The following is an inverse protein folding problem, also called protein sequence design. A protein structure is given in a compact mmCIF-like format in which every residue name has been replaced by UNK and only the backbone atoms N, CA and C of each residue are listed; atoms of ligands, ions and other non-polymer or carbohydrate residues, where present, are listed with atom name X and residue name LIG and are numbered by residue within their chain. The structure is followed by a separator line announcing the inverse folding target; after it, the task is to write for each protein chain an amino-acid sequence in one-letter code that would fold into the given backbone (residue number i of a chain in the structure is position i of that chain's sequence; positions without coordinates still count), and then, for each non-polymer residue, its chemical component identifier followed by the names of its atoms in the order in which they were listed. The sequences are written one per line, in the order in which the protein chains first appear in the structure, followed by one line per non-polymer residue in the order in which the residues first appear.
data_IF_788379656968
#
_entry.id   IF_788379656968
#
_cell.length_a   1.000
_cell.length_b   1.000
_cell.length_c   1.000
_cell.angle_alpha   90.00
_cell.angle_beta   90.00
_cell.angle_gamma   90.00
#
_symmetry.space_group_name_H-M   'P 1'
#
loop_
_entity.id
_entity.type
_entity.pdbx_description
1 polymer ?
#
# COMPACT_ATOMS: atom_id res chain seq x y z
N UNK A 1 68.52 -4.27 76.46
CA UNK A 1 68.24 -4.77 74.67
C UNK A 1 66.92 -5.73 74.80
N UNK A 2 66.17 -5.09 74.54
CA UNK A 2 65.17 -5.03 72.75
C UNK A 2 65.02 -6.14 72.43
N UNK A 3 63.11 -6.51 72.62
CA UNK A 3 62.24 -7.88 72.49
C UNK A 3 62.53 -7.86 71.17
N UNK A 4 61.98 -9.72 70.28
CA UNK A 4 60.98 -9.39 69.69
C UNK A 4 60.33 -10.39 69.50
N UNK A 5 58.97 -10.66 69.55
CA UNK A 5 57.77 -11.85 69.10
C UNK A 5 57.86 -11.90 68.03
N UNK A 6 57.94 -12.90 67.08
CA UNK A 6 57.50 -12.94 65.99
C UNK A 6 55.84 -13.34 65.64
N UNK A 7 54.87 -12.39 65.61
CA UNK A 7 53.48 -13.32 65.57
C UNK A 7 53.42 -13.06 63.90
N UNK A 8 53.21 -14.61 63.28
CA UNK A 8 52.36 -14.98 62.24
C UNK A 8 50.86 -14.68 62.02
N UNK A 9 50.84 -13.37 61.00
CA UNK A 9 49.90 -12.82 60.55
C UNK A 9 49.17 -13.96 59.55
N UNK A 10 48.04 -14.42 59.36
CA UNK A 10 47.35 -15.19 58.27
C UNK A 10 45.85 -13.97 57.73
N UNK A 11 46.44 -13.87 56.17
CA UNK A 11 45.89 -13.15 55.64
C UNK A 11 45.00 -13.80 54.87
N UNK A 12 43.43 -13.96 55.15
CA UNK A 12 42.31 -13.92 54.96
C UNK A 12 42.24 -13.29 53.54
N UNK A 13 42.30 -13.22 52.32
CA UNK A 13 41.86 -13.00 50.89
C UNK A 13 40.19 -12.85 50.82
N UNK A 14 38.99 -12.18 50.93
CA UNK A 14 37.88 -12.11 50.78
C UNK A 14 37.74 -11.74 49.24
N UNK A 15 37.39 -13.20 48.55
CA UNK A 15 36.78 -12.76 46.89
C UNK A 15 35.40 -11.92 46.96
N UNK A 16 35.33 -10.57 46.57
CA UNK A 16 34.02 -10.53 46.51
C UNK A 16 33.67 -10.70 44.88
N UNK A 17 32.79 -11.65 45.02
CA UNK A 17 31.96 -11.99 43.76
C UNK A 17 31.35 -11.07 43.51
N UNK A 18 31.67 -10.23 42.58
CA UNK A 18 30.55 -9.07 41.91
C UNK A 18 29.49 -10.13 40.87
N UNK A 19 28.34 -10.64 41.68
CA UNK A 19 27.25 -10.69 40.81
C UNK A 19 27.19 -9.81 40.30
N UNK A 20 27.09 -9.87 38.49
CA UNK A 20 26.63 -8.54 37.49
C UNK A 20 25.18 -9.14 37.46
N UNK A 21 23.93 -8.75 38.33
CA UNK A 21 22.96 -8.52 37.71
C UNK A 21 22.15 -7.51 36.40
N UNK A 22 22.45 -8.55 35.41
CA UNK A 22 22.25 -8.08 34.32
C UNK A 22 20.43 -7.68 34.23
N UNK A 23 20.76 -6.17 34.46
CA UNK A 23 19.54 -5.26 34.23
C UNK A 23 19.17 -5.62 32.41
N UNK A 24 17.72 -6.31 32.90
CA UNK A 24 17.13 -6.54 30.97
C UNK A 24 17.42 -5.31 30.38
N UNK A 25 18.05 -4.91 29.40
CA UNK A 25 17.92 -3.41 28.18
C UNK A 25 16.45 -3.39 27.87
N UNK A 26 15.74 -1.97 27.99
CA UNK A 26 14.72 -2.24 27.60
C UNK A 26 14.57 -2.86 26.16
N UNK A 27 13.73 -3.75 26.55
CA UNK A 27 12.87 -4.50 25.20
C UNK A 27 12.80 -3.22 24.20
N UNK A 28 13.02 -3.34 22.89
CA UNK A 28 12.50 -2.93 21.77
C UNK A 28 11.31 -2.47 21.50
N UNK A 29 10.70 -1.22 22.04
CA UNK A 29 9.03 -0.91 22.00
C UNK A 29 8.68 -1.51 20.71
N UNK A 30 8.21 -2.34 20.56
CA UNK A 30 7.59 -2.95 19.59
C UNK A 30 7.26 -2.51 19.07
N UNK A 31 7.09 -2.88 17.25
CA UNK A 31 6.49 -2.11 16.52
C UNK A 31 4.79 -1.67 16.55
N UNK A 32 3.97 -1.28 17.24
CA UNK A 32 2.47 -1.11 17.06
C UNK A 32 2.02 -2.23 15.93
N UNK A 33 1.10 -3.10 16.53
CA UNK A 33 0.17 -3.64 15.58
C UNK A 33 -0.44 -2.68 14.82
N UNK A 34 -0.63 -2.77 13.67
CA UNK A 34 -1.84 -2.10 12.69
C UNK A 34 -2.99 -2.45 13.21
N UNK A 35 -4.29 -1.44 13.45
CA UNK A 35 -5.66 -1.65 13.54
C UNK A 35 -5.98 -2.19 11.73
N UNK A 36 -6.69 -3.49 12.16
CA UNK A 36 -7.18 -4.37 10.40
C UNK A 36 -8.39 -4.15 10.43
N UNK A 37 -9.23 -4.21 9.54
CA UNK A 37 -10.65 -5.22 9.55
C UNK A 37 -10.39 -6.18 8.34
N UNK A 38 -11.60 -7.02 9.03
CA UNK A 38 -11.94 -8.71 8.05
C UNK A 38 -12.54 -8.30 7.08
N UNK A 39 -12.38 -8.62 6.06
CA UNK A 39 -12.94 -8.36 4.46
C UNK A 39 -13.74 -9.88 4.42
N UNK A 40 -15.10 -10.06 4.12
CA UNK A 40 -15.59 -11.59 3.82
C UNK A 40 -15.47 -11.61 2.25
N UNK A 41 -15.43 -12.91 2.28
CA UNK A 41 -15.24 -13.47 1.18
C UNK A 41 -16.24 -13.34 -0.34
N UNK A 42 -16.39 -12.77 -1.25
CA UNK A 42 -17.34 -12.30 -2.18
C UNK A 42 -16.57 -12.19 -3.59
N UNK A 43 -18.00 -11.67 -4.65
CA UNK A 43 -17.80 -11.38 -5.93
C UNK A 43 -17.45 -9.89 -6.20
N UNK A 44 -16.60 -9.56 -6.94
CA UNK A 44 -16.47 -8.25 -8.22
C UNK A 44 -16.68 -7.96 -9.61
N UNK A 45 -17.36 -6.88 -10.06
CA UNK A 45 -17.37 -6.63 -11.64
C UNK A 45 -15.67 -6.44 -11.73
N UNK A 46 -15.03 -6.92 -12.38
CA UNK A 46 -13.59 -7.02 -12.72
C UNK A 46 -13.06 -6.82 -14.23
N UNK A 47 -12.31 -5.68 -14.30
CA UNK A 47 -11.73 -5.36 -15.61
C UNK A 47 -10.74 -5.56 -15.96
N UNK A 48 -10.03 -6.00 -16.50
CA UNK A 48 -8.11 -6.04 -16.27
C UNK A 48 -8.00 -4.18 -17.39
N UNK A 49 -7.07 -3.68 -16.49
CA UNK A 49 -6.18 -2.43 -17.01
C UNK A 49 -5.28 -2.58 -17.76
N UNK A 50 -5.47 -2.05 -19.35
CA UNK A 50 -4.03 -2.42 -19.55
C UNK A 50 -4.57 -1.92 -21.12
N UNK A 51 -3.61 -2.46 -22.22
CA UNK A 51 -3.77 -2.61 -23.49
C UNK A 51 -3.71 -3.66 -24.01
N UNK A 52 -5.25 -3.71 -24.87
CA UNK A 52 -6.07 -4.99 -25.46
C UNK A 52 -6.36 -4.59 -26.56
N UNK A 53 -6.29 -5.51 -27.73
CA UNK A 53 -6.20 -5.48 -29.36
C UNK A 53 -7.72 -6.38 -29.59
N UNK A 54 -8.32 -6.05 -30.60
CA UNK A 54 -10.04 -6.58 -31.20
C UNK A 54 -9.19 -6.71 -32.42
N UNK A 55 -9.54 -7.85 -32.81
CA UNK A 55 -9.33 -7.61 -34.36
C UNK A 55 -7.83 -6.72 -35.15
N UNK A 56 -7.09 -6.18 -34.45
CA UNK A 56 -5.73 -5.13 -34.51
C UNK A 56 -6.03 -3.72 -34.29
N UNK A 57 -7.14 -3.26 -33.87
CA UNK A 57 -7.71 -2.31 -32.99
C UNK A 57 -7.62 -2.13 -31.46
N UNK A 58 -7.39 -1.14 -31.19
CA UNK A 58 -7.21 -1.39 -29.21
C UNK A 58 -8.69 -1.34 -28.76
N UNK A 59 -8.98 -1.76 -28.03
CA UNK A 59 -10.76 -1.97 -27.31
C UNK A 59 -10.26 -2.86 -26.16
N UNK A 60 -11.56 -2.50 -25.44
CA UNK A 60 -11.47 -2.78 -23.64
C UNK A 60 -11.91 -4.16 -23.44
N UNK A 61 -11.35 -4.86 -22.72
CA UNK A 61 -11.77 -5.87 -22.18
C UNK A 61 -13.16 -5.82 -21.46
N UNK A 62 -13.85 -7.15 -21.97
CA UNK A 62 -15.75 -6.51 -21.04
C UNK A 62 -15.21 -6.86 -19.83
N UNK A 63 -16.24 -6.76 -18.67
CA UNK A 63 -16.30 -7.16 -17.18
C UNK A 63 -16.85 -8.59 -17.11
N UNK A 64 -15.85 -9.51 -16.32
CA UNK A 64 -15.90 -10.29 -15.93
C UNK A 64 -15.78 -10.50 -14.12
N UNK A 65 -16.60 -11.15 -13.59
CA UNK A 65 -17.28 -11.98 -11.91
C UNK A 65 -15.77 -12.64 -12.08
N UNK A 66 -15.30 -11.77 -10.69
CA UNK A 66 -14.15 -12.44 -9.73
C UNK A 66 -14.68 -12.77 -8.39
N UNK A 67 -14.54 -14.13 -8.03
CA UNK A 67 -13.93 -14.28 -6.55
C UNK A 67 -12.91 -13.78 -6.05
N UNK A 68 -12.82 -12.94 -4.84
CA UNK A 68 -12.11 -12.41 -3.69
C UNK A 68 -12.22 -13.20 -2.47
N UNK A 69 -11.18 -13.82 -2.56
CA UNK A 69 -11.43 -14.61 -1.11
C UNK A 69 -11.72 -13.72 0.11
N UNK A 70 -11.58 -14.06 1.50
CA UNK A 70 -11.52 -13.10 2.22
C UNK A 70 -10.27 -13.07 3.20
N UNK A 71 -10.42 -11.90 3.29
CA UNK A 71 -8.59 -11.28 3.86
C UNK A 71 -8.71 -10.10 4.62
N UNK A 72 -7.48 -9.85 5.31
CA UNK A 72 -7.40 -8.96 6.82
C UNK A 72 -6.47 -8.08 5.80
N UNK A 73 -6.84 -6.57 6.20
CA UNK A 73 -6.66 -5.37 5.56
C UNK A 73 -6.53 -3.94 6.56
N UNK A 74 -5.08 -3.64 6.55
CA UNK A 74 -5.01 -2.25 7.66
C UNK A 74 -6.12 -1.10 7.05
N UNK A 75 -6.59 -0.54 8.59
CA UNK A 75 -7.77 0.10 8.48
C UNK A 75 -7.34 1.60 7.50
N UNK A 76 -6.06 1.92 7.94
CA UNK A 76 -5.74 3.08 7.70
C UNK A 76 -4.55 2.87 7.01
N UNK A 77 -4.09 4.04 5.98
CA UNK A 77 -2.88 3.77 5.19
C UNK A 77 -1.49 3.55 6.11
N UNK A 78 -0.75 3.23 6.25
CA UNK A 78 0.25 3.29 6.25
C UNK A 78 0.82 4.86 6.82
N UNK A 79 1.14 5.32 8.05
CA UNK A 79 1.49 6.50 8.14
C UNK A 79 2.84 6.68 7.96
N UNK A 80 3.07 8.32 7.68
CA UNK A 80 4.58 8.66 7.97
C UNK A 80 5.14 8.36 9.36
N UNK A 81 4.43 8.19 10.40
CA UNK A 81 5.19 7.62 11.74
C UNK A 81 5.64 6.24 11.84
N UNK A 82 4.75 5.33 11.15
CA UNK A 82 4.84 4.21 11.03
C UNK A 82 5.78 3.36 10.20
N UNK A 83 6.21 3.98 8.87
CA UNK A 83 7.24 4.54 7.98
C UNK A 83 8.33 4.96 8.68
N UNK A 84 8.17 5.75 9.43
CA UNK A 84 9.69 6.19 10.40
C UNK A 84 10.28 5.48 11.15
N UNK A 85 9.39 4.49 11.54
CA UNK A 85 10.04 3.46 12.20
C UNK A 85 10.89 2.45 11.57
N UNK A 86 10.20 1.86 10.10
CA UNK A 86 11.09 0.97 9.13
C UNK A 86 12.40 1.87 9.14
N UNK A 87 12.08 3.25 8.59
CA UNK A 87 13.30 4.28 7.97
C UNK A 87 14.45 3.90 9.54
N UNK A 88 13.66 3.95 10.81
CA UNK A 88 14.94 4.48 12.06
C UNK A 88 15.62 2.65 11.84
N UNK A 89 14.89 2.04 11.60
CA UNK A 89 15.47 0.46 11.49
C UNK A 89 16.68 0.12 9.96
N UNK A 90 16.52 1.02 9.55
CA UNK A 90 17.29 1.12 8.04
C UNK A 90 16.77 0.28 6.79
N UNK A 91 16.09 0.04 6.96
CA UNK A 91 15.02 -1.19 6.18
C UNK A 91 14.19 -0.62 5.03
N UNK A 92 14.05 1.06 5.39
CA UNK A 92 13.07 2.02 4.45
C UNK A 92 13.74 3.06 4.03
N UNK A 93 14.00 3.82 2.66
CA UNK A 93 14.55 4.99 2.72
C UNK A 93 13.92 6.14 2.72
N UNK A 94 14.46 7.01 3.63
CA UNK A 94 13.96 8.75 4.05
C UNK A 94 12.96 9.23 2.72
N UNK A 95 12.00 9.43 2.44
CA UNK A 95 11.82 10.16 1.81
C UNK A 95 11.02 11.77 2.09
N UNK A 96 11.70 12.58 3.20
CA UNK A 96 11.50 13.80 3.75
C UNK A 96 10.12 13.95 3.96
N UNK A 97 9.30 13.10 3.82
CA UNK A 97 7.79 13.31 4.48
C UNK A 97 7.05 13.84 5.36
N UNK A 98 8.53 14.05 6.45
CA UNK A 98 8.09 14.19 8.05
C UNK A 98 7.50 13.02 8.52
N UNK A 99 7.03 13.59 10.02
CA UNK A 99 5.89 12.75 11.01
C UNK A 99 4.69 13.16 11.24
N UNK A 100 4.11 12.08 11.94
CA UNK A 100 2.69 12.38 12.19
C UNK A 100 1.39 11.30 11.62
N UNK A 101 0.56 11.51 12.13
CA UNK A 101 -0.62 10.53 11.51
C UNK A 101 -1.17 11.34 10.02
N UNK A 102 -0.46 11.19 9.35
CA UNK A 102 -0.67 11.98 8.13
C UNK A 102 -0.56 10.01 7.18
N UNK A 103 -0.82 9.50 5.90
CA UNK A 103 -0.60 8.90 5.06
C UNK A 103 1.19 9.06 4.71
N UNK A 104 1.44 8.03 4.78
CA UNK A 104 2.73 7.84 3.94
C UNK A 104 2.85 8.54 2.21
N UNK A 105 3.43 9.42 1.74
CA UNK A 105 3.60 9.74 0.24
C UNK A 105 4.96 9.70 -0.33
N UNK A 106 5.20 9.92 -1.71
CA UNK A 106 6.43 10.28 -1.90
C UNK A 106 6.94 8.40 -2.13
N UNK A 107 6.24 7.64 -1.99
CA UNK A 107 6.62 6.02 -2.30
C UNK A 107 6.63 5.34 -3.45
N UNK A 108 7.19 4.69 -3.83
CA UNK A 108 7.24 3.91 -5.29
C UNK A 108 6.49 2.46 -4.75
N UNK A 109 6.49 1.49 -6.02
CA UNK A 109 6.07 -0.01 -5.35
C UNK A 109 7.15 -0.88 -4.37
N UNK A 110 8.20 -0.70 -4.81
CA UNK A 110 9.26 -0.85 -3.84
C UNK A 110 9.58 -0.43 -2.33
N UNK A 111 9.79 0.93 -2.30
CA UNK A 111 9.57 1.42 -0.94
C UNK A 111 8.30 0.34 -0.11
N UNK A 112 7.18 0.36 -0.64
CA UNK A 112 5.99 -0.07 -0.41
C UNK A 112 6.11 -1.28 0.22
N UNK A 113 6.85 -2.21 -0.76
CA UNK A 113 6.83 -3.61 -0.42
C UNK A 113 7.69 -3.89 0.30
N UNK A 114 9.51 -2.63 0.46
CA UNK A 114 10.27 -2.82 1.61
C UNK A 114 9.49 -2.59 2.55
N UNK A 115 8.88 -1.91 3.08
CA UNK A 115 8.09 -1.69 3.98
C UNK A 115 7.43 -2.57 4.54
N UNK A 116 6.65 -3.60 3.91
CA UNK A 116 5.82 -4.63 4.14
C UNK A 116 6.62 -5.80 4.65
N UNK A 117 8.01 -6.22 3.68
CA UNK A 117 8.58 -7.17 3.79
C UNK A 117 9.07 -6.70 5.56
N UNK A 118 9.61 -5.44 6.23
CA UNK A 118 10.41 -5.01 7.32
C UNK A 118 8.86 -5.19 8.59
N UNK A 119 7.60 -4.87 8.14
CA UNK A 119 6.49 -5.21 9.11
C UNK A 119 6.41 -6.60 9.82
N UNK A 120 6.63 -7.51 8.23
CA UNK A 120 6.16 -8.95 8.33
C UNK A 120 7.38 -9.60 9.24
N UNK A 121 8.78 -9.21 9.19
CA UNK A 121 9.76 -9.73 10.00
C UNK A 121 9.52 -8.72 11.75
N UNK A 122 9.13 -7.47 11.77
CA UNK A 122 8.79 -7.12 12.51
C UNK A 122 7.94 -7.50 14.15
N UNK A 123 6.49 -8.41 13.40
CA UNK A 123 4.88 -8.76 13.54
C UNK A 123 5.26 -10.35 13.54
N UNK A 124 6.41 -10.82 12.89
CA UNK A 124 6.10 -12.42 12.88
C UNK A 124 4.95 -12.44 11.97
N UNK A 125 4.24 -11.87 11.18
CA UNK A 125 2.65 -12.12 10.60
C UNK A 125 3.49 -11.85 8.95
N UNK A 126 2.90 -12.14 7.98
CA UNK A 126 3.06 -11.99 6.15
C UNK A 126 1.98 -10.89 6.12
N UNK A 127 2.44 -9.03 5.84
CA UNK A 127 2.10 -8.96 4.88
C UNK A 127 2.61 -8.01 3.69
N UNK A 128 1.94 -7.82 2.76
CA UNK A 128 2.13 -7.24 1.50
C UNK A 128 0.91 -6.74 0.59
N UNK A 129 1.11 -6.10 -0.08
CA UNK A 129 0.13 -5.03 -0.96
C UNK A 129 -0.84 -6.23 -1.04
N UNK A 130 -2.28 -5.19 -1.39
CA UNK A 130 -2.99 -6.18 -1.59
C UNK A 130 -3.40 -6.50 -2.82
N UNK A 131 -3.84 -7.03 -3.22
CA UNK A 131 -3.96 -7.17 -4.94
C UNK A 131 -5.01 -6.53 -5.28
N UNK A 132 -4.98 -6.34 -6.93
CA UNK A 132 -6.18 -5.27 -7.40
C UNK A 132 -7.30 -5.26 -7.37
N UNK A 133 -8.05 -6.80 -7.05
CA UNK A 133 -9.28 -7.33 -6.65
C UNK A 133 -9.57 -7.18 -5.40
N UNK A 134 -8.32 -7.59 -4.27
CA UNK A 134 -8.52 -7.30 -2.94
C UNK A 134 -9.10 -5.53 -2.90
N UNK A 135 -8.14 -4.81 -3.43
CA UNK A 135 -8.25 -3.26 -2.98
C UNK A 135 -9.70 -2.94 -4.02
N UNK A 136 -10.41 -3.48 -4.80
CA UNK A 136 -11.69 -3.38 -5.50
C UNK A 136 -12.81 -3.70 -4.27
N UNK A 137 -12.79 -4.92 -3.63
CA UNK A 137 -13.75 -5.36 -3.18
C UNK A 137 -13.21 -4.30 -1.43
N UNK A 138 -12.23 -3.77 -1.30
CA UNK A 138 -11.65 -3.22 0.30
C UNK A 138 -12.28 -2.02 0.19
N UNK A 139 -12.59 -1.05 -1.42
CA UNK A 139 -13.04 0.00 -1.22
C UNK A 139 -14.89 0.16 -1.41
N UNK A 140 -15.57 -0.70 -1.68
CA UNK A 140 -16.87 -0.93 -1.77
C UNK A 140 -17.47 0.25 -2.21
N UNK A 141 -18.29 0.88 -1.82
CA UNK A 141 -19.06 1.89 -2.31
C UNK A 141 -18.43 3.01 -2.59
N UNK A 142 -17.30 2.92 -2.00
CA UNK A 142 -15.86 4.36 -2.51
C UNK A 142 -15.36 3.58 -4.15
N UNK A 143 -15.31 2.79 -4.72
CA UNK A 143 -14.95 2.06 -5.80
C UNK A 143 -16.08 3.12 -7.01
N UNK A 144 -14.92 3.52 -7.36
CA UNK A 144 -15.24 3.98 -8.98
C UNK A 144 -14.80 3.41 -10.33
N UNK A 145 -15.55 2.64 -11.13
CA UNK A 145 -14.62 2.41 -12.16
C UNK A 145 -14.83 3.48 -12.91
N UNK A 146 -13.65 4.43 -13.60
CA UNK A 146 -13.93 5.68 -14.38
C UNK A 146 -14.11 5.51 -16.10
N UNK A 147 -14.19 4.07 -16.48
CA UNK A 147 -14.92 3.13 -17.38
C UNK A 147 -16.49 3.87 -17.03
N UNK A 148 -17.28 4.87 -17.60
CA UNK A 148 -18.94 4.49 -18.12
C UNK A 148 -18.95 3.52 -18.52
N UNK A 149 -20.35 3.02 -18.75
CA UNK A 149 -20.79 2.20 -19.74
C UNK A 149 -21.29 2.67 -20.92
N UNK A 150 -20.32 3.11 -21.50
CA UNK A 150 -20.78 3.56 -23.24
C UNK A 150 -20.03 2.89 -23.87
N UNK A 151 -20.78 1.70 -23.83
CA UNK A 151 -20.49 0.19 -24.92
C UNK A 151 -19.18 0.17 -25.63
N UNK A 152 -19.82 -0.35 -26.83
CA UNK A 152 -18.55 -0.43 -27.88
C UNK A 152 -17.51 0.42 -29.01
N UNK A 153 -17.62 1.71 -27.66
CA UNK A 153 -17.08 2.51 -28.27
C UNK A 153 -15.67 3.17 -28.70
N UNK A 154 -14.93 3.24 -30.18
CA UNK A 154 -13.69 3.37 -30.12
C UNK A 154 -13.06 4.35 -28.88
N UNK A 155 -11.65 3.89 -28.85
CA UNK A 155 -11.16 4.77 -27.30
C UNK A 155 -11.04 6.08 -27.83
N UNK A 156 -10.92 6.57 -28.96
CA UNK A 156 -10.77 7.99 -29.37
C UNK A 156 -12.43 8.70 -28.96
N UNK A 157 -13.25 8.41 -29.60
CA UNK A 157 -14.53 8.95 -29.10
C UNK A 157 -14.92 8.93 -27.74
N UNK A 158 -14.65 8.04 -27.27
CA UNK A 158 -14.32 7.63 -25.46
C UNK A 158 -13.63 8.47 -24.58
N UNK A 159 -12.55 9.07 -25.33
CA UNK A 159 -11.79 9.94 -24.52
C UNK A 159 -12.60 11.71 -25.04
N UNK A 160 -13.02 11.65 -26.04
CA UNK A 160 -14.26 12.90 -26.50
C UNK A 160 -15.10 13.28 -25.73
N UNK A 161 -15.92 12.11 -25.33
CA UNK A 161 -17.00 11.91 -24.17
C UNK A 161 -17.02 12.11 -22.81
N UNK A 162 -15.43 11.46 -22.14
CA UNK A 162 -14.88 11.88 -20.82
C UNK A 162 -14.73 13.29 -20.73
N UNK A 163 -13.97 13.91 -22.18
CA UNK A 163 -13.48 15.18 -22.27
C UNK A 163 -14.99 16.35 -21.99
N UNK A 164 -15.54 16.24 -22.45
CA UNK A 164 -17.18 16.87 -22.78
C UNK A 164 -17.56 16.98 -21.37
N UNK A 165 -17.79 15.92 -21.04
CA UNK A 165 -18.79 15.84 -19.56
C UNK A 165 -17.74 16.37 -18.26
N UNK A 166 -16.56 16.84 -18.75
CA UNK A 166 -15.82 17.45 -17.63
C UNK A 166 -15.40 16.04 -16.52
N UNK A 167 -15.30 14.74 -16.92
CA UNK A 167 -14.74 13.85 -15.81
C UNK A 167 -13.38 14.30 -16.02
N UNK A 168 -12.49 14.54 -16.78
CA UNK A 168 -11.34 14.62 -16.79
C UNK A 168 -11.09 16.32 -15.92
N UNK A 169 -11.64 16.96 -15.34
CA UNK A 169 -11.37 18.25 -15.04
C UNK A 169 -11.65 17.98 -13.33
N UNK A 170 -10.89 19.13 -12.74
CA UNK A 170 -10.57 18.57 -10.96
C UNK A 170 -11.74 19.45 -10.60
N UNK A 171 -12.87 18.87 -10.24
CA UNK A 171 -14.13 19.29 -9.28
C UNK A 171 -13.27 20.33 -8.08
N UNK A 172 -14.15 20.76 -7.05
CA UNK A 172 -13.54 21.37 -6.17
C UNK A 172 -12.88 20.60 -5.39
N UNK A 173 -12.48 19.91 -5.15
CA UNK A 173 -11.91 18.90 -4.59
C UNK A 173 -10.07 19.38 -3.55
N UNK A 174 -10.40 20.15 -2.52
CA UNK A 174 -8.77 20.28 -2.20
C UNK A 174 -7.81 19.40 -1.94
N UNK A 175 -6.69 19.58 -2.74
CA UNK A 175 -5.32 18.60 -2.67
C UNK A 175 -4.70 18.51 -1.76
N UNK A 176 -5.66 18.77 -0.58
CA UNK A 176 -4.62 18.77 0.58
C UNK A 176 -5.03 17.54 1.49
N UNK A 177 -3.66 16.98 1.94
CA UNK A 177 -3.76 15.84 2.73
C UNK A 177 -4.06 15.91 3.74
N UNK A 178 -5.17 15.16 4.43
CA UNK A 178 -5.95 15.24 5.99
C UNK A 178 -5.13 13.91 6.78
N UNK A 179 -5.25 14.29 7.96
CA UNK A 179 -5.14 13.23 9.08
C UNK A 179 -5.59 11.70 9.29
N UNK A 180 -5.46 10.75 9.01
CA UNK A 180 -5.66 9.72 8.65
C UNK A 180 -7.24 9.56 9.72
N UNK A 181 -8.03 9.09 8.98
CA UNK A 181 -9.38 8.96 8.99
C UNK A 181 -10.66 10.68 8.52
N UNK A 182 -9.82 11.36 8.25
CA UNK A 182 -10.19 12.48 7.75
C UNK A 182 -10.68 12.81 6.52
N UNK A 183 -11.29 11.32 5.36
CA UNK A 183 -12.74 11.42 4.85
C UNK A 183 -13.60 10.18 5.27
N UNK A 184 -13.49 10.06 5.92
CA UNK A 184 -13.93 8.90 7.20
C UNK A 184 -14.18 7.40 6.65
N UNK A 185 -15.28 6.16 7.18
CA UNK A 185 -14.97 5.05 6.89
C UNK A 185 -16.34 4.77 5.61
N UNK A 186 -15.87 3.60 4.80
CA UNK A 186 -16.67 2.99 4.02
C UNK A 186 -17.59 2.06 4.78
N UNK A 187 -18.60 1.51 3.89
CA UNK A 187 -19.74 0.53 4.50
C UNK A 187 -18.80 -0.41 5.59
N UNK A 188 -17.92 -1.19 4.97
CA UNK A 188 -17.03 -1.91 5.42
C UNK A 188 -16.06 -1.80 6.65
N UNK A 189 -15.94 -0.46 6.90
CA UNK A 189 -14.82 0.39 8.65
C UNK A 189 -13.85 0.46 7.70
N UNK A 190 -13.48 0.87 6.75
CA UNK A 190 -12.22 1.03 6.04
C UNK A 190 -12.31 2.41 5.97
N UNK A 191 -11.25 3.14 6.50
CA UNK A 191 -11.38 4.57 6.47
C UNK A 191 -9.88 5.14 5.51
N UNK A 192 -10.32 5.91 4.46
CA UNK A 192 -9.88 6.89 3.50
C UNK A 192 -9.69 6.41 2.51
N UNK A 193 -10.47 5.51 1.75
CA UNK A 193 -10.39 4.80 0.63
C UNK A 193 -11.00 5.39 -0.24
N UNK A 194 -10.37 5.55 -1.54
CA UNK A 194 -11.10 6.87 -2.38
C UNK A 194 -10.93 8.46 -2.53
N UNK A 195 -10.40 8.27 -1.00
CA UNK A 195 -9.71 9.66 -0.62
C UNK A 195 -8.41 9.76 -0.27
N UNK A 196 -7.91 11.06 0.28
CA UNK A 196 -6.27 11.04 0.60
C UNK A 196 -5.01 10.81 0.11
N UNK A 197 -5.10 9.70 -0.85
CA UNK A 197 -4.25 9.34 -1.94
C UNK A 197 -4.75 8.40 -2.39
N UNK A 198 -3.56 8.09 -3.67
CA UNK A 198 -3.48 6.57 -4.54
C UNK A 198 -3.22 5.81 -3.75
N UNK A 199 -3.08 4.50 -3.53
CA UNK A 199 -2.65 3.27 -2.83
C UNK A 199 -2.17 2.36 -3.37
N UNK A 200 -1.14 1.95 -3.54
CA UNK A 200 -0.52 0.75 -4.66
C UNK A 200 -1.06 -0.38 -4.25
N UNK A 201 -1.35 -1.13 -5.19
CA UNK A 201 -1.60 -2.59 -4.89
C UNK A 201 -0.57 -3.23 -5.89
N UNK A 202 -0.19 -4.76 -5.87
CA UNK A 202 0.80 -5.25 -6.29
C UNK A 202 -0.19 -5.72 -7.83
N UNK A 203 -1.37 -5.48 -8.37
CA UNK A 203 -1.80 -5.65 -9.40
C UNK A 203 -1.02 -5.08 -10.77
N UNK A 204 -0.78 -5.96 -12.00
CA UNK A 204 0.23 -5.54 -12.67
C UNK A 204 -1.21 -5.05 -14.13
N UNK A 205 -0.62 -3.81 -15.18
CA UNK A 205 -1.08 -3.56 -15.91
C UNK A 205 -1.17 -4.83 -17.06
N UNK A 206 -2.09 -5.13 -17.94
CA UNK A 206 -2.14 -6.13 -18.92
C UNK A 206 -2.02 -6.02 -20.60
N UNK A 207 -1.72 -6.46 -21.08
CA UNK A 207 -1.50 -6.75 -22.40
C UNK A 207 -2.44 -7.83 -22.89
N UNK A 208 -2.98 -7.92 -24.17
CA UNK A 208 -3.84 -9.28 -24.29
C UNK A 208 -4.17 -8.92 -25.87
N UNK A 209 -5.13 -10.12 -26.26
CA UNK A 209 -6.01 -10.01 -27.25
C UNK A 209 -7.34 -10.68 -26.71
N UNK A 210 -8.48 -10.11 -27.37
CA UNK A 210 -9.78 -10.27 -27.03
C UNK A 210 -9.96 -10.57 -28.62
N UNK A 211 -11.42 -12.09 -28.08
CA UNK A 211 -12.09 -12.17 -28.84
C UNK A 211 -13.20 -11.41 -29.28
N UNK A 212 -13.97 -12.15 -30.51
CA UNK A 212 -15.08 -11.45 -31.39
C UNK A 212 -16.10 -10.62 -30.14
N UNK A 213 -16.31 -11.84 -29.02
CA UNK A 213 -17.53 -11.45 -28.15
C UNK A 213 -16.79 -10.19 -27.11
N UNK A 214 -15.44 -9.80 -27.18
CA UNK A 214 -15.10 -8.90 -25.93
C UNK A 214 -14.41 -9.51 -25.14
N UNK A 215 -14.44 -11.20 -24.66
CA UNK A 215 -14.25 -11.62 -24.05
C UNK A 215 -12.29 -11.72 -24.08
N UNK A 216 -11.60 -11.79 -22.96
CA UNK A 216 -9.80 -12.37 -23.10
C UNK A 216 -9.14 -13.31 -23.64
N UNK A 217 -9.00 -13.19 -25.09
CA UNK A 217 -8.25 -14.89 -25.30
C UNK A 217 -6.99 -15.15 -25.04
N UNK A 218 -6.50 -14.27 -24.85
CA UNK A 218 -4.95 -14.32 -24.06
C UNK A 218 -4.77 -12.78 -23.77
N UNK A 219 -3.79 -12.83 -22.47
CA UNK A 219 -3.30 -11.69 -21.57
C UNK A 219 -2.24 -12.27 -20.83
N UNK A 220 -1.06 -11.20 -20.91
CA UNK A 220 0.19 -11.18 -19.82
C UNK A 220 -0.03 -10.38 -19.46
N UNK A 221 0.79 -10.00 -18.18
CA UNK A 221 0.92 -9.48 -17.19
C UNK A 221 2.35 -8.21 -17.39
N UNK A 222 1.92 -7.05 -17.62
CA UNK A 222 3.46 -6.16 -17.25
C UNK A 222 3.80 -5.18 -16.22
N UNK A 223 4.28 -5.93 -15.18
CA UNK A 223 4.62 -5.60 -13.84
C UNK A 223 5.08 -4.17 -14.12
N UNK A 224 5.91 -4.18 -15.06
CA UNK A 224 6.97 -2.44 -14.95
C UNK A 224 5.63 -1.15 -14.51
N UNK A 225 4.44 -1.37 -14.91
CA UNK A 225 3.13 -0.64 -14.41
C UNK A 225 2.12 -1.35 -13.82
N UNK A 226 2.25 -0.70 -12.82
CA UNK A 226 1.33 -1.21 -11.41
C UNK A 226 -0.01 -0.79 -11.66
N UNK A 227 -0.92 -1.25 -10.82
CA UNK A 227 -2.12 -0.33 -10.35
C UNK A 227 -2.18 -0.06 -9.32
N UNK A 228 -2.67 1.09 -9.36
CA UNK A 228 -2.83 1.66 -8.14
C UNK A 228 -4.75 1.91 -7.99
N UNK A 229 -4.84 1.83 -6.73
CA UNK A 229 -6.42 2.01 -6.51
C UNK A 229 -6.59 3.30 -5.80
N UNK A 230 -7.68 4.03 -6.18
CA UNK A 230 -8.30 5.42 -6.04
C UNK A 230 -9.97 5.57 -5.79
N UNK A 231 -10.36 7.23 -5.71
CA UNK A 231 -11.72 7.38 -7.04
C UNK A 231 -11.83 6.72 -8.13
N UNK A 232 -10.84 6.18 -9.02
CA UNK A 232 -10.77 5.43 -9.57
C UNK A 232 -9.23 5.07 -9.90
N UNK A 233 -8.98 3.39 -10.54
CA UNK A 233 -8.48 3.08 -10.82
C UNK A 233 -6.70 3.92 -11.54
N UNK A 234 -5.88 3.42 -11.70
CA UNK A 234 -4.46 4.20 -12.77
C UNK A 234 -3.31 3.27 -12.67
N UNK A 235 -2.34 3.38 -13.75
CA UNK A 235 -1.99 2.90 -14.31
C UNK A 235 -0.37 3.78 -13.99
N UNK A 236 0.28 3.04 -12.64
CA UNK A 236 1.35 4.05 -12.63
C UNK A 236 2.66 3.26 -12.90
N UNK A 237 3.59 3.69 -13.39
CA UNK A 237 5.34 3.02 -13.22
C UNK A 237 6.03 2.49 -12.35
N UNK A 238 6.42 1.58 -11.99
CA UNK A 238 6.49 0.92 -10.40
C UNK A 238 7.47 2.23 -9.74
N UNK A 239 8.48 2.79 -10.51
CA UNK A 239 9.47 3.55 -9.81
C UNK A 239 9.12 5.08 -9.45
N UNK A 240 7.87 5.50 -9.65
CA UNK A 240 7.01 6.64 -9.81
C UNK A 240 6.65 6.82 -8.05
N UNK A 241 7.44 7.74 -7.50
CA UNK A 241 6.81 8.27 -5.85
C UNK A 241 5.55 9.32 -6.09
N UNK A 242 6.13 10.06 -6.77
CA UNK A 242 5.08 11.32 -7.42
C UNK A 242 3.94 11.21 -8.61
N UNK A 243 2.48 10.82 -7.75
CA UNK A 243 1.69 10.62 -8.34
C UNK A 243 1.06 11.90 -9.36
N UNK A 244 1.56 13.20 -9.16
CA UNK A 244 1.40 14.32 -9.96
C UNK A 244 2.42 13.86 -11.40
N UNK A 245 3.05 13.21 -11.31
CA UNK A 245 4.19 13.29 -12.44
C UNK A 245 4.21 12.15 -13.96
N UNK A 246 3.91 10.91 -12.91
CA UNK A 246 3.86 9.55 -13.66
C UNK A 246 2.87 8.86 -14.02
N UNK A 247 1.80 9.40 -13.97
CA UNK A 247 0.14 8.33 -14.10
C UNK A 247 -0.35 8.45 -15.35
N UNK A 248 -0.33 7.22 -15.58
CA UNK A 248 -1.78 7.65 -16.90
C UNK A 248 -2.66 6.96 -16.41
N UNK A 249 -3.92 7.97 -15.90
CA UNK A 249 -4.82 7.88 -15.70
C UNK A 249 -5.53 8.45 -17.25
N UNK A 250 -7.05 7.88 -16.95
CA UNK A 250 -8.03 8.40 -17.67
C UNK A 250 -8.68 9.53 -16.55
N UNK A 251 -8.15 10.67 -16.77
CA UNK A 251 -8.48 12.22 -15.86
C UNK A 251 -7.19 12.73 -15.27
N UNK A 252 -7.31 13.73 -14.85
CA UNK A 252 -6.10 14.59 -14.14
C UNK A 252 -5.61 13.52 -13.03
N UNK A 253 -4.14 13.55 -12.87
CA UNK A 253 -3.26 12.85 -12.06
C UNK A 253 -3.79 13.58 -10.19
N UNK A 254 -3.34 12.40 -9.71
CA UNK A 254 -4.33 13.22 -8.01
C UNK A 254 -3.04 13.61 -7.13
N UNK A 255 -3.20 14.09 -6.36
CA UNK A 255 -2.40 14.96 -5.09
C UNK A 255 -1.45 14.48 -4.61
N UNK A 256 -1.47 12.84 -4.49
CA UNK A 256 -1.10 12.00 -4.01
C UNK A 256 -0.64 10.36 -4.07
N UNK A 257 -0.34 9.75 -3.78
CA UNK A 257 0.41 7.82 -3.70
C UNK A 257 0.86 7.75 -2.62
N UNK A 258 0.36 6.51 -2.01
CA UNK A 258 1.17 5.84 -1.04
C UNK A 258 0.20 4.59 -0.71
N UNK A 259 -0.14 3.69 0.30
CA UNK A 259 -0.41 2.91 0.48
C UNK A 259 -0.97 2.06 2.05
N UNK A 260 -1.67 0.80 1.84
CA UNK A 260 -2.23 0.05 2.78
C UNK A 260 -1.66 -1.07 2.77
N UNK A 261 -1.73 -2.00 3.92
CA UNK A 261 -1.34 -3.64 3.53
C UNK A 261 -2.10 -4.17 4.14
N UNK A 262 -2.38 -5.83 3.30
CA UNK A 262 -2.91 -6.79 3.41
C UNK A 262 -2.46 -7.94 4.52
N UNK A 263 -3.11 -8.52 5.51
CA UNK A 263 -2.52 -9.59 6.43
C UNK A 263 -2.23 -10.76 5.77
N UNK A 264 -1.67 -11.89 5.53
CA UNK A 264 -2.29 -13.41 5.29
C UNK A 264 -2.25 -13.81 6.37
N UNK A 265 -3.58 -14.57 6.72
CA UNK A 265 -4.11 -15.79 7.27
C UNK A 265 -3.32 -16.96 7.70
#
# INVERSE_FOLDING_TARGET
MRKSFILAGVVMAAALGALAITVPGPEPDGVTRPETVSIAPGQIAFRPLGNFSRAGKASTPGVRQVEVPGFEIMKFQVSRAEYLACVADGACEDVGTGAGRYAQTMVNWADATAYAAWLSRQTGETWRLPSEAEWQRAAAERQGDAAPDEGELDPGTRMLSQYERGVLLRGSSSPALRPLGGFGENSLGLADLGGNVWEWTDGCMATGRLAADGSIEASEPYCGVRIAGGRHRAAVIDFVRDASVGGCAVGLPPDHLGFRLVREG
#
